data_IF_864319006093
#
_entry.id   IF_864319006093
#
_cell.length_a   1.000
_cell.length_b   1.000
_cell.length_c   1.000
_cell.angle_alpha   90.00
_cell.angle_beta   90.00
_cell.angle_gamma   90.00
#
_symmetry.space_group_name_H-M   'P 1'
#
loop_
_entity.id
_entity.type
_entity.pdbx_description
1 polymer ?
#
# COMPACT_ATOMS: atom_id res chain seq x y z
N UNK A 1 -11.71 -4.13 -14.15
CA UNK A 1 -11.59 -3.03 -14.15
C UNK A 1 -9.78 -2.75 -13.61
N UNK A 2 -8.91 -2.11 -14.00
CA UNK A 2 -7.26 -2.49 -14.16
C UNK A 2 -6.86 -1.18 -13.12
N UNK A 3 -5.57 -1.35 -12.89
CA UNK A 3 -4.71 -0.71 -12.03
C UNK A 3 -4.50 0.81 -12.65
N UNK A 4 -4.49 0.84 -13.96
CA UNK A 4 -4.60 2.15 -15.33
C UNK A 4 -5.25 2.90 -15.47
N UNK A 5 -6.56 2.92 -14.78
CA UNK A 5 -7.39 3.64 -14.69
C UNK A 5 -7.37 4.74 -13.84
N UNK A 6 -7.08 6.29 -14.50
CA UNK A 6 -7.21 7.15 -13.13
C UNK A 6 -8.35 7.83 -12.67
N UNK A 7 -8.28 7.61 -10.96
CA UNK A 7 -9.46 8.45 -10.90
C UNK A 7 -9.04 9.49 -9.93
N UNK A 8 -9.77 10.48 -10.04
CA UNK A 8 -9.42 11.40 -9.00
C UNK A 8 -9.81 11.32 -7.44
N UNK A 9 -9.32 10.40 -6.72
CA UNK A 9 -9.95 9.85 -5.65
C UNK A 9 -8.64 10.14 -4.93
N UNK A 10 -8.82 11.70 -3.74
CA UNK A 10 -7.54 11.56 -2.65
C UNK A 10 -8.03 10.52 -1.61
N UNK A 11 -6.63 10.11 -1.54
CA UNK A 11 -6.59 8.32 -0.49
C UNK A 11 -5.28 9.02 0.39
N UNK A 12 -5.77 9.02 1.65
CA UNK A 12 -4.77 9.03 2.61
C UNK A 12 -4.19 7.31 3.18
N UNK A 13 -2.83 7.40 2.81
CA UNK A 13 -2.56 5.62 3.24
C UNK A 13 -1.56 5.66 4.88
N UNK A 14 -1.64 5.08 5.91
CA UNK A 14 -0.74 5.34 6.76
C UNK A 14 -0.68 3.83 7.14
N UNK A 15 0.70 3.57 7.22
CA UNK A 15 1.24 2.30 7.89
C UNK A 15 1.66 2.39 9.15
N UNK A 16 1.78 1.19 9.91
CA UNK A 16 2.37 1.38 11.58
C UNK A 16 1.52 -0.29 12.26
N UNK A 17 2.17 -0.23 13.41
CA UNK A 17 1.98 -1.84 13.94
C UNK A 17 0.69 -1.35 14.87
N UNK A 18 0.52 -3.06 14.94
CA UNK A 18 -1.11 -2.93 15.86
C UNK A 18 -0.76 -3.71 17.25
N UNK A 19 -1.43 -3.56 18.28
CA UNK A 19 -1.35 -4.22 19.40
C UNK A 19 -1.10 -5.52 19.43
N UNK A 20 -1.42 -6.35 18.47
CA UNK A 20 -1.55 -7.86 18.18
C UNK A 20 -0.25 -8.44 17.30
N UNK A 21 0.95 -7.49 17.23
CA UNK A 21 1.77 -7.91 16.81
C UNK A 21 2.28 -7.94 14.95
N UNK A 22 1.04 -7.53 14.58
CA UNK A 22 0.79 -7.56 12.99
C UNK A 22 1.00 -6.02 12.22
N UNK A 23 1.34 -6.18 11.18
CA UNK A 23 1.80 -4.76 10.56
C UNK A 23 -0.02 -3.98 10.11
N UNK A 24 -0.30 -2.92 10.06
CA UNK A 24 -1.28 -2.21 9.56
C UNK A 24 -1.11 -1.42 8.47
N UNK A 25 -1.88 -1.64 7.34
CA UNK A 25 -1.67 -0.71 6.49
C UNK A 25 -3.25 -0.31 5.91
N UNK A 26 -3.71 0.88 6.53
CA UNK A 26 -5.11 1.70 6.57
C UNK A 26 -4.83 2.83 5.24
N UNK A 27 -5.66 2.37 4.48
CA UNK A 27 -6.55 2.90 3.73
C UNK A 27 -7.73 3.92 4.14
N UNK A 28 -7.69 5.16 3.71
CA UNK A 28 -9.12 5.70 3.65
C UNK A 28 -9.47 7.26 2.54
N UNK A 29 -10.29 6.39 2.11
CA UNK A 29 -10.96 7.38 0.88
C UNK A 29 -12.16 7.32 0.41
N UNK A 30 -12.66 8.22 -0.01
CA UNK A 30 -14.25 9.03 -0.07
C UNK A 30 -15.16 8.25 1.00
N UNK A 31 -14.93 8.71 2.15
CA UNK A 31 -15.61 8.10 3.29
C UNK A 31 -15.63 6.69 3.77
N UNK A 32 -14.41 5.44 2.96
CA UNK A 32 -14.50 4.83 3.56
C UNK A 32 -12.94 4.64 3.66
N UNK A 33 -13.43 3.56 4.97
CA UNK A 33 -12.09 3.23 5.52
C UNK A 33 -11.75 1.35 5.63
N UNK A 34 -10.96 1.12 4.82
CA UNK A 34 -10.17 0.42 4.86
C UNK A 34 -8.97 -0.49 5.77
N UNK A 35 -9.12 -0.94 6.50
CA UNK A 35 -7.74 -1.52 7.64
C UNK A 35 -7.43 -2.94 7.35
N UNK A 36 -5.90 -2.91 6.80
CA UNK A 36 -5.26 -4.48 6.23
C UNK A 36 -4.19 -4.62 7.15
N UNK A 37 -4.50 -5.77 7.99
CA UNK A 37 -3.45 -6.29 8.89
C UNK A 37 -2.95 -7.72 8.24
N UNK A 38 -1.11 -7.56 8.38
CA UNK A 38 -0.70 -8.41 7.68
C UNK A 38 0.38 -8.84 9.08
N UNK A 39 0.87 -10.17 8.48
CA UNK A 39 2.15 -10.63 9.60
C UNK A 39 3.35 -9.84 9.44
N UNK A 40 4.55 -9.80 10.14
CA UNK A 40 5.66 -8.84 9.86
C UNK A 40 6.09 -9.26 8.78
N UNK A 41 6.29 -10.77 8.35
CA UNK A 41 7.10 -11.37 6.97
C UNK A 41 6.44 -11.30 6.11
N UNK A 42 5.25 -11.09 5.86
CA UNK A 42 4.00 -10.63 5.02
C UNK A 42 4.36 -9.33 4.74
N UNK A 43 4.11 -8.48 5.66
CA UNK A 43 4.51 -6.99 5.52
C UNK A 43 6.26 -6.82 4.89
N UNK A 44 6.84 -7.56 5.08
CA UNK A 44 8.04 -7.32 4.73
C UNK A 44 7.89 -7.69 2.76
N UNK A 45 7.38 -8.95 2.72
CA UNK A 45 7.07 -9.24 1.14
C UNK A 45 6.36 -8.11 0.44
N UNK A 46 5.33 -7.70 1.06
CA UNK A 46 4.31 -6.36 -0.05
C UNK A 46 5.91 -4.78 0.25
N UNK A 47 6.11 -4.96 1.05
CA UNK A 47 7.41 -4.21 0.64
C UNK A 47 8.64 -4.11 -0.10
N UNK A 48 8.91 -5.11 -0.20
CA UNK A 48 9.97 -5.66 -1.53
C UNK A 48 8.98 -5.54 -3.15
N UNK A 49 7.92 -5.69 -2.61
CA UNK A 49 7.45 -5.72 -3.66
C UNK A 49 6.99 -4.73 -4.93
N UNK A 50 6.73 -3.34 -3.54
CA UNK A 50 6.61 -2.05 -4.03
C UNK A 50 8.14 -1.90 -4.43
N UNK A 51 9.08 -2.09 -3.62
CA UNK A 51 10.59 -1.52 -3.62
C UNK A 51 10.77 -1.64 -5.27
N UNK A 52 9.99 -2.87 -5.56
CA UNK A 52 10.77 -3.43 -6.98
C UNK A 52 9.84 -2.56 -8.36
N UNK A 53 8.18 -2.47 -7.91
CA UNK A 53 7.47 -1.70 -8.78
C UNK A 53 8.64 -0.40 -9.01
N UNK A 54 9.17 0.14 -7.56
CA UNK A 54 9.80 1.47 -7.69
C UNK A 54 10.36 1.81 -8.76
N UNK A 55 11.33 1.22 -8.85
CA UNK A 55 12.82 0.75 -9.41
C UNK A 55 12.82 0.20 -11.14
N UNK A 56 11.54 0.02 -11.12
CA UNK A 56 10.72 -0.30 -12.69
C UNK A 56 10.31 0.91 -13.21
N UNK A 57 9.35 1.55 -12.31
CA UNK A 57 8.79 2.98 -12.78
C UNK A 57 9.98 3.90 -13.03
N UNK A 58 11.08 4.06 -12.23
CA UNK A 58 12.40 4.93 -12.28
C UNK A 58 12.83 4.60 -13.49
N UNK A 59 13.12 3.61 -14.25
CA UNK A 59 13.53 3.15 -15.15
C UNK A 59 12.94 3.76 -16.45
N UNK A 60 11.36 3.51 -16.53
CA UNK A 60 10.47 4.19 -17.39
C UNK A 60 10.23 5.74 -17.60
N UNK A 61 10.49 6.27 -16.28
CA UNK A 61 10.51 7.76 -16.56
C UNK A 61 12.25 8.63 -16.73
N UNK A 62 13.35 7.81 -16.93
CA UNK A 62 14.57 8.00 -17.11
C UNK A 62 14.54 8.24 -18.73
#
# INVERSE_FOLDING_TARGET
>A
MGINTERDIEANLQIGPTDQGMVRIYVEADGVEVPMDFEPDEAREIAEEIMSAAKVAEKRGS
#
